data_IF_459285488697
#
_entry.id   IF_459285488697
#
_cell.length_a   1.000
_cell.length_b   1.000
_cell.length_c   1.000
_cell.angle_alpha   90.00
_cell.angle_beta   90.00
_cell.angle_gamma   90.00
#
_symmetry.space_group_name_H-M   'P 1'
#
loop_
_entity.id
_entity.type
_entity.pdbx_description
1 polymer ?
#
# COMPACT_ATOMS: atom_id res chain seq x y z
N UNK A 1 -11.26 52.69 -50.01
CA UNK A 1 -11.49 51.80 -51.55
C UNK A 1 -10.25 50.96 -51.15
N UNK A 2 -10.28 49.03 -50.66
CA UNK A 2 -10.26 47.94 -50.88
C UNK A 2 -10.82 47.33 -49.53
N UNK A 3 -11.01 46.07 -50.29
CA UNK A 3 -12.08 45.28 -49.46
C UNK A 3 -11.44 44.26 -48.55
N UNK A 4 -12.55 44.36 -47.52
CA UNK A 4 -12.75 42.65 -46.86
C UNK A 4 -12.12 41.52 -47.37
N UNK A 5 -11.11 40.79 -46.32
CA UNK A 5 -11.61 39.22 -46.13
C UNK A 5 -11.13 38.95 -44.64
N UNK A 6 -12.38 38.65 -43.65
CA UNK A 6 -11.42 38.41 -42.56
C UNK A 6 -12.66 36.74 -42.23
N UNK A 7 -12.49 35.57 -42.56
CA UNK A 7 -12.49 34.18 -42.84
C UNK A 7 -12.59 33.76 -40.65
N UNK A 8 -13.62 33.77 -40.51
CA UNK A 8 -13.95 33.23 -39.10
C UNK A 8 -13.36 31.66 -39.34
N UNK A 9 -12.71 30.87 -38.65
CA UNK A 9 -12.76 29.55 -38.18
C UNK A 9 -12.74 29.63 -36.85
N UNK A 10 -14.48 29.46 -36.45
CA UNK A 10 -14.59 28.94 -35.12
C UNK A 10 -15.62 27.88 -35.13
N UNK A 11 -15.00 26.78 -35.54
CA UNK A 11 -15.85 25.44 -35.12
C UNK A 11 -15.24 24.13 -34.90
N UNK A 12 -13.88 24.08 -34.74
CA UNK A 12 -13.20 23.13 -34.34
C UNK A 12 -13.11 22.17 -32.85
N UNK A 13 -14.12 22.87 -31.73
CA UNK A 13 -14.19 22.53 -30.61
C UNK A 13 -15.27 21.38 -30.27
N UNK A 14 -15.78 21.07 -31.02
CA UNK A 14 -16.78 20.42 -31.15
C UNK A 14 -16.63 18.94 -31.83
N UNK A 15 -15.95 19.39 -32.79
CA UNK A 15 -15.75 17.82 -33.94
C UNK A 15 -14.43 16.91 -32.92
N UNK A 16 -13.71 17.96 -32.15
CA UNK A 16 -12.54 17.18 -31.15
C UNK A 16 -13.37 16.72 -30.05
N UNK A 17 -14.00 16.99 -29.46
CA UNK A 17 -15.01 16.41 -28.23
C UNK A 17 -15.81 15.10 -29.13
N UNK A 18 -16.34 15.22 -30.31
CA UNK A 18 -16.52 14.03 -30.67
C UNK A 18 -15.86 12.93 -30.97
N UNK A 19 -14.80 13.15 -31.87
CA UNK A 19 -13.88 12.47 -32.19
C UNK A 19 -12.94 11.80 -31.01
N UNK A 20 -12.69 12.76 -29.92
CA UNK A 20 -12.07 11.79 -28.26
C UNK A 20 -13.48 10.64 -28.13
N UNK A 21 -14.76 11.06 -27.96
CA UNK A 21 -15.51 10.55 -27.45
C UNK A 21 -15.88 9.48 -28.65
N UNK A 22 -15.38 8.52 -29.90
CA UNK A 22 -15.33 7.82 -30.60
C UNK A 22 -14.25 7.16 -30.92
N UNK A 23 -13.47 7.57 -30.55
CA UNK A 23 -11.85 6.83 -29.85
C UNK A 23 -12.27 6.31 -28.86
N UNK A 24 -12.62 6.89 -27.85
CA UNK A 24 -12.55 6.34 -25.92
C UNK A 24 -13.50 5.21 -26.68
N UNK A 25 -14.79 5.37 -27.07
CA UNK A 25 -15.76 4.08 -27.67
C UNK A 25 -15.42 3.47 -28.45
N UNK A 26 -13.83 3.18 -29.30
CA UNK A 26 -13.47 2.28 -29.71
C UNK A 26 -12.89 1.65 -29.07
N UNK A 27 -12.08 2.21 -28.42
CA UNK A 27 -10.93 2.02 -27.40
C UNK A 27 -11.58 0.63 -26.72
N UNK A 28 -12.78 1.34 -25.71
CA UNK A 28 -13.60 0.17 -24.83
C UNK A 28 -14.45 -0.75 -25.72
N UNK A 29 -14.50 -0.97 -27.07
CA UNK A 29 -15.56 -2.22 -27.86
C UNK A 29 -14.90 -2.52 -28.39
N UNK A 30 -13.11 -2.51 -28.54
CA UNK A 30 -12.43 -3.27 -28.92
C UNK A 30 -11.45 -4.12 -27.75
N UNK A 31 -11.21 -3.74 -26.56
CA UNK A 31 -10.69 -4.39 -25.48
C UNK A 31 -11.57 -4.81 -24.28
N UNK A 32 -13.17 -4.76 -24.48
CA UNK A 32 -14.18 -5.18 -23.50
C UNK A 32 -15.01 -6.04 -23.75
N UNK A 33 -14.36 -7.43 -24.89
CA UNK A 33 -15.18 -8.16 -24.87
C UNK A 33 -14.74 -9.18 -23.92
N UNK A 34 -15.92 -9.55 -22.74
CA UNK A 34 -15.31 -10.30 -21.99
C UNK A 34 -14.68 -11.75 -22.59
N UNK A 35 -13.43 -12.15 -22.73
CA UNK A 35 -13.34 -13.47 -23.35
C UNK A 35 -14.10 -14.45 -22.71
N UNK A 36 -14.96 -14.72 -23.85
CA UNK A 36 -16.02 -15.81 -23.36
C UNK A 36 -14.67 -17.10 -22.26
N UNK A 37 -15.09 -16.95 -21.16
CA UNK A 37 -14.59 -18.02 -20.44
C UNK A 37 -14.75 -19.33 -21.06
N UNK A 38 -13.72 -20.33 -21.60
CA UNK A 38 -13.80 -21.54 -21.84
C UNK A 38 -14.48 -22.26 -21.09
N UNK A 39 -15.89 -22.92 -21.96
CA UNK A 39 -16.66 -24.09 -21.01
C UNK A 39 -15.62 -24.79 -21.53
N UNK A 40 -15.02 -24.99 -20.77
CA UNK A 40 -13.68 -26.40 -20.60
C UNK A 40 -14.25 -27.58 -20.13
N UNK A 41 -14.89 -28.39 -21.02
CA UNK A 41 -15.33 -29.99 -20.67
C UNK A 41 -13.98 -30.57 -19.96
N UNK A 42 -13.98 -30.78 -18.74
CA UNK A 42 -12.85 -31.93 -17.57
C UNK A 42 -13.01 -33.10 -18.25
N UNK A 43 -12.00 -33.03 -19.10
CA UNK A 43 -11.33 -34.39 -19.46
C UNK A 43 -10.30 -34.66 -18.14
N UNK A 44 -10.64 -36.08 -17.30
CA UNK A 44 -9.86 -36.82 -16.25
C UNK A 44 -8.54 -36.52 -16.63
N UNK A 45 -7.75 -35.67 -16.28
CA UNK A 45 -6.25 -36.33 -15.83
C UNK A 45 -5.99 -36.96 -14.55
N UNK A 46 -5.97 -38.71 -14.87
CA UNK A 46 -5.40 -39.43 -13.48
C UNK A 46 -4.28 -38.76 -12.53
N UNK A 47 -5.00 -38.34 -11.42
CA UNK A 47 -4.19 -38.62 -10.33
C UNK A 47 -4.44 -39.54 -9.46
N UNK A 48 -2.91 -40.05 -9.02
CA UNK A 48 -2.97 -41.39 -7.59
C UNK A 48 -3.91 -41.33 -6.56
N UNK A 49 -4.68 -42.38 -6.29
CA UNK A 49 -5.34 -42.25 -4.95
C UNK A 49 -4.47 -42.35 -3.78
N UNK A 50 -6.02 -40.97 -3.22
CA UNK A 50 -5.61 -40.47 -1.70
C UNK A 50 -6.46 -41.54 -1.06
N UNK A 51 -5.91 -41.66 0.22
CA UNK A 51 -6.43 -42.82 1.20
C UNK A 51 -7.77 -42.00 1.25
N UNK A 52 -9.02 -42.90 1.54
CA UNK A 52 -10.50 -42.49 2.08
C UNK A 52 -9.88 -42.58 3.44
N UNK A 53 -10.47 -42.08 3.85
CA UNK A 53 -11.06 -41.48 5.71
C UNK A 53 -12.65 -41.74 5.42
N UNK A 54 -13.22 -42.78 5.76
CA UNK A 54 -14.86 -43.07 5.98
C UNK A 54 -14.90 -41.80 7.20
N UNK A 55 -15.56 -40.55 6.78
CA UNK A 55 -16.54 -39.26 7.63
C UNK A 55 -17.91 -40.33 7.79
N UNK A 56 -17.70 -40.65 9.30
CA UNK A 56 -18.88 -41.36 9.83
C UNK A 56 -19.88 -39.81 10.24
N UNK A 57 -21.47 -40.01 9.65
CA UNK A 57 -21.92 -39.44 9.15
C UNK A 57 -22.73 -38.82 11.11
N UNK A 58 -22.44 -38.11 11.35
CA UNK A 58 -23.01 -37.79 12.87
C UNK A 58 -23.96 -36.63 12.73
N UNK A 59 -25.18 -37.24 13.85
CA UNK A 59 -26.54 -36.51 13.58
C UNK A 59 -25.91 -34.89 14.33
N UNK A 60 -26.85 -33.51 13.57
CA UNK A 60 -26.17 -32.15 14.39
C UNK A 60 -27.37 -32.28 15.87
N UNK A 61 -26.71 -31.86 16.79
CA UNK A 61 -27.69 -31.26 18.06
C UNK A 61 -27.21 -30.08 17.75
N UNK A 62 -29.08 -29.62 17.74
CA UNK A 62 -29.66 -28.49 18.08
C UNK A 62 -29.56 -28.46 19.24
N UNK A 63 -28.63 -27.21 19.86
CA UNK A 63 -28.69 -26.82 21.04
C UNK A 63 -28.36 -25.58 20.66
N UNK A 64 -29.67 -24.87 22.03
CA UNK A 64 -30.25 -23.78 22.07
C UNK A 64 -28.78 -23.34 23.40
N UNK A 65 -27.66 -22.26 23.02
CA UNK A 65 -26.84 -21.45 23.83
C UNK A 65 -27.41 -20.05 23.67
N UNK A 66 -28.33 -19.97 24.75
CA UNK A 66 -28.96 -18.66 24.83
C UNK A 66 -27.26 -17.49 25.23
N UNK A 67 -27.24 -16.66 24.27
CA UNK A 67 -26.28 -15.49 24.80
C UNK A 67 -27.53 -14.55 25.05
N UNK A 68 -27.38 -14.52 26.90
CA UNK A 68 -28.23 -13.19 27.36
C UNK A 68 -27.38 -11.98 27.23
N UNK A 69 -28.00 -11.27 26.25
CA UNK A 69 -27.68 -10.03 26.02
C UNK A 69 -29.20 -8.85 26.91
N UNK A 70 -28.29 -7.96 27.36
CA UNK A 70 -29.19 -6.92 28.30
C UNK A 70 -30.29 -6.33 27.70
N UNK A 71 -31.18 -6.03 27.97
CA UNK A 71 -32.57 -5.04 27.46
C UNK A 71 -31.87 -3.63 27.65
N UNK A 72 -32.53 -2.61 26.36
CA UNK A 72 -32.28 -1.22 26.36
C UNK A 72 -31.06 -1.48 25.37
N UNK A 73 -31.26 -0.42 23.99
CA UNK A 73 -32.63 -0.08 23.15
C UNK A 73 -32.72 0.14 21.65
N UNK A 74 -34.07 0.13 21.44
CA UNK A 74 -33.72 0.40 20.26
C UNK A 74 -33.68 -0.17 18.65
N UNK A 75 -34.10 -1.51 18.02
CA UNK A 75 -33.36 -1.84 16.80
C UNK A 75 -33.36 -0.61 15.38
N UNK A 76 -32.21 0.36 15.34
CA UNK A 76 -32.24 0.68 14.36
C UNK A 76 -31.47 -0.04 13.36
N UNK A 77 -31.62 -0.84 12.26
CA UNK A 77 -30.47 -1.31 11.13
C UNK A 77 -29.80 -2.45 11.31
N UNK A 78 -29.52 -2.66 12.54
CA UNK A 78 -28.95 -3.78 13.56
C UNK A 78 -28.56 -5.12 12.98
N UNK A 79 -29.78 -5.42 12.84
CA UNK A 79 -30.24 -7.02 12.27
C UNK A 79 -29.24 -7.43 11.02
N UNK A 80 -29.03 -6.82 9.87
CA UNK A 80 -28.56 -6.91 8.48
C UNK A 80 -27.31 -6.58 8.83
N UNK A 81 -26.34 -5.65 9.31
CA UNK A 81 -25.28 -5.42 10.03
C UNK A 81 -24.54 -6.74 10.84
N UNK A 82 -25.62 -7.24 11.84
CA UNK A 82 -25.32 -8.50 12.40
C UNK A 82 -25.06 -9.49 11.74
N UNK A 83 -25.85 -9.87 11.08
CA UNK A 83 -25.73 -10.89 10.23
C UNK A 83 -24.92 -11.02 8.94
N UNK A 84 -24.64 -9.85 8.83
CA UNK A 84 -23.18 -9.74 7.29
C UNK A 84 -22.04 -10.06 8.25
N UNK A 85 -22.10 -9.20 9.43
CA UNK A 85 -20.79 -9.57 9.97
C UNK A 85 -20.96 -11.21 10.44
N UNK A 86 -21.60 -11.78 11.21
CA UNK A 86 -21.61 -13.52 11.05
C UNK A 86 -21.66 -14.06 9.95
N UNK A 87 -22.16 -13.91 8.95
CA UNK A 87 -21.47 -14.51 7.63
C UNK A 87 -20.70 -14.36 6.95
N UNK A 88 -19.70 -13.36 7.06
CA UNK A 88 -18.52 -13.22 6.50
C UNK A 88 -17.29 -13.54 8.07
N UNK A 89 -17.37 -13.93 8.81
CA UNK A 89 -16.99 -14.94 10.20
C UNK A 89 -17.18 -16.13 9.72
N UNK A 90 -18.25 -16.77 9.53
CA UNK A 90 -18.30 -18.45 9.56
C UNK A 90 -17.90 -18.53 8.34
N UNK A 91 -16.61 -19.57 8.51
CA UNK A 91 -15.80 -19.91 7.60
C UNK A 91 -15.84 -21.21 7.13
N UNK A 92 -17.48 -22.09 7.15
CA UNK A 92 -17.69 -23.21 6.74
C UNK A 92 -18.96 -23.47 5.89
N UNK A 93 -19.55 -22.02 5.57
CA UNK A 93 -20.77 -21.91 5.05
C UNK A 93 -20.32 -21.34 3.47
N UNK A 94 -21.30 -22.54 2.08
CA UNK A 94 -20.81 -22.17 1.17
C UNK A 94 -20.98 -21.19 0.69
N UNK A 95 -20.31 -20.38 -1.10
CA UNK A 95 -20.55 -18.90 -1.05
C UNK A 95 -21.82 -18.85 -1.51
N UNK A 96 -22.38 -19.88 -1.69
CA UNK A 96 -24.37 -19.90 -2.41
C UNK A 96 -25.34 -19.79 -1.61
N UNK A 97 -24.70 -20.33 -0.70
CA UNK A 97 -25.19 -20.61 0.56
C UNK A 97 -25.16 -19.15 1.30
N UNK A 98 -23.85 -18.62 1.26
CA UNK A 98 -23.75 -16.68 1.86
C UNK A 98 -24.87 -15.75 1.14
N UNK A 99 -24.69 -15.72 -0.39
CA UNK A 99 -25.00 -15.43 -0.82
C UNK A 99 -27.00 -15.34 -0.81
N UNK A 100 -27.69 -16.79 -0.81
CA UNK A 100 -28.93 -16.70 -0.57
C UNK A 100 -29.24 -16.42 1.24
N UNK A 101 -28.55 -16.61 1.88
CA UNK A 101 -28.57 -15.66 3.51
C UNK A 101 -28.67 -14.11 2.90
N UNK A 102 -27.73 -13.46 2.36
CA UNK A 102 -27.82 -12.31 2.48
C UNK A 102 -28.84 -11.55 1.45
N UNK A 103 -29.45 -12.44 0.25
CA UNK A 103 -30.46 -12.26 -0.70
C UNK A 103 -31.82 -12.04 0.36
N UNK A 104 -32.01 -13.23 0.67
CA UNK A 104 -33.13 -13.94 1.98
C UNK A 104 -33.51 -12.43 2.74
N UNK A 105 -32.20 -12.18 4.01
CA UNK A 105 -32.49 -11.23 4.75
C UNK A 105 -32.55 -9.41 3.79
N UNK A 106 -31.95 -9.78 2.29
CA UNK A 106 -32.24 -8.07 1.70
C UNK A 106 -33.66 -8.10 1.41
N UNK A 107 -34.30 -9.11 1.27
CA UNK A 107 -35.73 -9.03 0.54
C UNK A 107 -36.79 -8.57 2.20
N UNK A 108 -36.08 -9.84 3.15
CA UNK A 108 -37.11 -9.49 4.27
C UNK A 108 -37.03 -8.07 5.16
N UNK A 109 -35.84 -7.52 4.96
CA UNK A 109 -35.62 -6.38 5.40
C UNK A 109 -36.09 -4.83 5.20
N UNK A 110 -37.14 -4.80 3.59
CA UNK A 110 -37.71 -4.02 3.15
C UNK A 110 -37.62 -2.76 3.57
N UNK A 111 -36.62 -1.44 3.11
CA UNK A 111 -36.30 -1.39 2.21
C UNK A 111 -33.72 -1.60 1.76
N UNK A 112 -33.42 -0.18 0.88
CA UNK A 112 -33.11 -0.37 -0.12
C UNK A 112 -31.56 -0.52 -1.38
N UNK A 113 -31.63 -1.78 -0.34
CA UNK A 113 -29.97 -2.59 -0.74
C UNK A 113 -29.88 -2.78 -1.85
N UNK A 114 -29.23 -2.53 -3.18
CA UNK A 114 -28.77 -3.28 -4.28
C UNK A 114 -28.07 -4.73 -3.94
N UNK A 115 -28.87 -5.91 -5.15
CA UNK A 115 -28.68 -6.90 -5.03
C UNK A 115 -26.60 -6.95 -5.09
N UNK A 116 -25.89 -5.60 -5.37
CA UNK A 116 -24.89 -5.52 -5.53
C UNK A 116 -23.99 -5.58 -3.97
N UNK A 117 -24.63 -5.41 -3.19
CA UNK A 117 -24.34 -5.69 -1.94
C UNK A 117 -24.19 -7.29 -1.23
N UNK A 118 -24.94 -7.71 -1.77
CA UNK A 118 -24.87 -9.23 -1.31
C UNK A 118 -23.84 -9.64 -2.27
N UNK A 119 -23.60 -9.47 -3.13
CA UNK A 119 -22.33 -10.04 -3.89
C UNK A 119 -21.07 -9.27 -3.12
N UNK A 120 -20.72 -7.92 -2.94
CA UNK A 120 -19.78 -7.63 -2.36
C UNK A 120 -19.27 -8.58 -0.95
N UNK A 121 -20.52 -8.50 0.09
CA UNK A 121 -20.50 -9.60 0.79
C UNK A 121 -19.66 -10.74 0.87
N UNK A 122 -20.13 -11.46 -0.36
CA UNK A 122 -19.71 -12.92 -0.58
C UNK A 122 -18.43 -12.76 -1.00
N UNK A 123 -18.16 -11.38 -1.71
CA UNK A 123 -16.54 -11.74 -2.29
C UNK A 123 -15.63 -11.36 -1.02
N UNK A 124 -16.19 -10.84 -0.43
CA UNK A 124 -15.38 -9.99 1.00
C UNK A 124 -15.40 -11.37 2.05
N UNK A 125 -16.37 -12.17 2.06
CA UNK A 125 -16.28 -13.14 2.65
C UNK A 125 -15.06 -14.48 2.14
N UNK A 126 -15.05 -14.22 0.62
CA UNK A 126 -14.43 -15.48 0.39
C UNK A 126 -12.96 -14.91 0.25
N UNK A 127 -12.42 -13.63 0.26
CA UNK A 127 -11.38 -13.08 0.63
C UNK A 127 -10.97 -13.46 2.11
N UNK A 128 -11.32 -13.83 3.14
CA UNK A 128 -11.40 -13.61 4.27
C UNK A 128 -10.69 -15.05 4.09
N UNK A 129 -11.13 -16.12 3.64
CA UNK A 129 -11.46 -17.38 3.90
C UNK A 129 -9.86 -17.96 2.15
N UNK A 130 -9.67 -16.78 1.96
CA UNK A 130 -8.41 -17.14 0.61
C UNK A 130 -8.99 -17.56 -0.24
N UNK A 131 -10.27 -17.68 -0.76
CA UNK A 131 -10.97 -18.88 -2.24
C UNK A 131 -10.99 -17.54 -2.66
N UNK A 132 -9.69 -17.22 -3.50
CA UNK A 132 -9.27 -16.02 -4.59
C UNK A 132 -10.20 -15.99 -5.76
N UNK A 133 -10.03 -17.52 -6.30
CA UNK A 133 -10.32 -17.96 -7.33
C UNK A 133 -12.17 -17.77 -7.82
N UNK A 134 -12.65 -18.57 -6.61
CA UNK A 134 -14.07 -18.31 -6.41
C UNK A 134 -14.71 -16.73 -6.36
N UNK A 135 -14.05 -16.34 -5.12
CA UNK A 135 -14.16 -14.37 -5.51
C UNK A 135 -14.29 -13.56 -6.88
N UNK A 136 -13.55 -14.12 -7.47
CA UNK A 136 -13.01 -13.49 -8.65
C UNK A 136 -14.75 -14.08 -9.73
N UNK A 137 -14.65 -15.84 -9.67
CA UNK A 137 -16.07 -15.92 -10.52
C UNK A 137 -17.24 -15.30 -9.39
N UNK A 138 -17.42 -14.80 -8.69
CA UNK A 138 -18.32 -13.83 -8.10
C UNK A 138 -18.43 -12.76 -8.48
N UNK A 139 -17.24 -11.82 -8.91
CA UNK A 139 -17.44 -10.90 -8.94
C UNK A 139 -17.65 -10.59 -10.73
N UNK A 140 -17.22 -11.80 -11.39
CA UNK A 140 -17.57 -12.26 -12.92
C UNK A 140 -19.63 -11.92 -12.91
N UNK A 141 -20.11 -12.49 -11.81
CA UNK A 141 -21.33 -12.72 -11.80
C UNK A 141 -21.86 -11.35 -11.02
N UNK A 142 -21.22 -10.83 -10.28
CA UNK A 142 -21.92 -8.83 -9.92
C UNK A 142 -21.56 -8.10 -11.44
N UNK A 143 -20.49 -8.47 -11.94
CA UNK A 143 -20.74 -7.89 -13.12
C UNK A 143 -21.47 -7.98 -14.10
N UNK A 144 -21.99 -8.99 -14.33
CA UNK A 144 -23.03 -9.44 -15.60
C UNK A 144 -24.15 -8.70 -15.01
N UNK A 145 -24.43 -8.06 -13.53
CA UNK A 145 -25.62 -7.18 -13.20
C UNK A 145 -25.97 -5.93 -13.38
N UNK A 146 -24.70 -5.46 -14.38
CA UNK A 146 -24.33 -3.81 -14.22
C UNK A 146 -24.59 -2.89 -13.50
N UNK A 147 -24.61 -3.53 -12.03
CA UNK A 147 -24.43 -2.61 -11.46
C UNK A 147 -23.22 -2.81 -10.45
N UNK A 148 -22.85 -2.02 -9.87
CA UNK A 148 -21.89 -2.07 -8.43
C UNK A 148 -21.73 -0.89 -7.72
N UNK A 149 -21.34 -1.36 -6.25
CA UNK A 149 -20.97 -0.47 -5.80
C UNK A 149 -19.72 -0.29 -5.21
N UNK A 150 -19.17 0.65 -4.50
CA UNK A 150 -18.09 0.94 -3.94
C UNK A 150 -17.69 -0.56 -3.06
N UNK A 151 -18.30 -1.09 -1.88
CA UNK A 151 -17.94 -1.95 -1.04
C UNK A 151 -17.35 -3.58 -2.13
N UNK A 152 -18.36 -3.53 -3.17
CA UNK A 152 -18.16 -4.54 -4.27
C UNK A 152 -16.69 -4.54 -5.03
N UNK A 153 -16.90 -3.25 -5.60
CA UNK A 153 -15.59 -2.71 -6.16
C UNK A 153 -14.36 -3.33 -5.62
N UNK A 154 -14.26 -2.39 -4.45
CA UNK A 154 -13.00 -2.41 -3.64
C UNK A 154 -12.67 -3.91 -3.47
N UNK A 155 -13.42 -5.22 -2.29
CA UNK A 155 -13.21 -6.07 -2.47
C UNK A 155 -12.96 -7.18 -3.56
N UNK A 156 -13.26 -6.94 -4.86
CA UNK A 156 -13.39 -7.27 -5.93
C UNK A 156 -12.30 -7.19 -6.40
N UNK A 157 -11.50 -6.14 -7.04
CA UNK A 157 -10.34 -5.39 -7.12
C UNK A 157 -8.74 -6.33 -6.11
N UNK A 158 -9.38 -5.98 -4.89
CA UNK A 158 -8.21 -6.61 -3.69
C UNK A 158 -8.18 -8.67 -4.02
N UNK A 159 -9.46 -9.12 -4.20
CA UNK A 159 -9.88 -10.63 -4.57
C UNK A 159 -8.75 -11.21 -6.21
N UNK A 160 -9.57 -10.03 -7.24
CA UNK A 160 -8.90 -10.53 -8.71
C UNK A 160 -7.30 -10.32 -8.82
N UNK A 161 -6.71 -8.74 -7.85
CA UNK A 161 -5.31 -8.97 -7.22
C UNK A 161 -4.40 -10.25 -6.77
N UNK A 162 -5.11 -11.05 -6.06
CA UNK A 162 -4.97 -12.15 -5.43
C UNK A 162 -4.88 -13.56 -5.96
N UNK A 163 -5.64 -13.32 -6.96
CA UNK A 163 -6.16 -14.40 -8.08
C UNK A 163 -5.41 -14.44 -8.85
N UNK A 164 -4.37 -13.46 -8.85
CA UNK A 164 -3.61 -13.08 -10.36
C UNK A 164 -4.20 -12.62 -11.52
N UNK A 165 -5.37 -12.30 -11.48
CA UNK A 165 -5.95 -11.27 -12.44
C UNK A 165 -5.91 -9.68 -12.68
N UNK A 166 -4.62 -9.34 -13.01
CA UNK A 166 -4.07 -8.08 -12.50
C UNK A 166 -4.79 -7.27 -13.51
N UNK A 167 -4.99 -7.76 -14.33
CA UNK A 167 -6.14 -6.64 -15.71
C UNK A 167 -7.10 -6.49 -15.11
N UNK A 168 -8.13 -7.50 -15.01
CA UNK A 168 -9.26 -7.61 -14.33
C UNK A 168 -9.70 -6.45 -13.11
N UNK A 169 -8.43 -6.53 -12.54
CA UNK A 169 -8.22 -5.29 -11.11
C UNK A 169 -8.04 -3.96 -11.80
N UNK A 170 -6.96 -3.43 -12.53
CA UNK A 170 -7.03 -2.81 -13.09
C UNK A 170 -7.88 -1.71 -13.77
N UNK A 171 -9.18 -3.08 -14.74
CA UNK A 171 -10.15 -2.50 -15.27
C UNK A 171 -10.93 -2.15 -14.47
N UNK A 172 -10.95 -2.21 -13.26
CA UNK A 172 -12.03 -1.75 -11.99
C UNK A 172 -11.63 -0.11 -11.48
N UNK A 173 -10.20 -0.29 -12.05
CA UNK A 173 -9.59 1.37 -11.50
C UNK A 173 -10.29 1.99 -12.78
N UNK A 174 -10.30 1.59 -13.66
CA UNK A 174 -10.55 2.67 -15.40
C UNK A 174 -12.10 2.76 -15.28
N UNK A 175 -12.47 1.97 -14.68
CA UNK A 175 -13.97 2.00 -14.60
C UNK A 175 -14.47 3.31 -13.59
N UNK A 176 -14.02 3.23 -12.26
CA UNK A 176 -14.22 4.23 -11.46
C UNK A 176 -14.05 5.40 -11.72
N UNK A 177 -12.63 5.13 -12.43
CA UNK A 177 -11.70 6.60 -12.77
C UNK A 177 -12.74 7.07 -14.30
N UNK A 178 -13.43 6.41 -15.08
CA UNK A 178 -14.43 7.20 -15.97
C UNK A 178 -15.56 7.68 -15.33
N UNK A 179 -15.68 7.35 -14.43
CA UNK A 179 -17.03 7.53 -13.82
C UNK A 179 -17.23 9.16 -13.28
N UNK A 180 -15.82 8.60 -12.47
CA UNK A 180 -15.45 10.20 -12.26
C UNK A 180 -15.70 10.70 -13.09
N UNK A 181 -14.80 11.28 -13.72
CA UNK A 181 -14.48 11.78 -14.98
C UNK A 181 -16.00 12.38 -15.82
N UNK A 182 -16.96 11.43 -15.72
CA UNK A 182 -17.69 11.59 -16.18
C UNK A 182 -19.39 12.59 -15.84
N UNK A 183 -19.33 12.20 -14.36
CA UNK A 183 -20.38 13.00 -13.62
C UNK A 183 -22.08 12.42 -13.88
N UNK A 184 -22.72 12.40 -14.98
CA UNK A 184 -23.68 12.00 -15.44
C UNK A 184 -23.62 11.13 -16.48
N UNK A 185 -22.66 10.07 -17.21
CA UNK A 185 -23.45 9.25 -17.95
C UNK A 185 -22.05 8.21 -18.40
N UNK A 186 -21.70 7.24 -17.05
CA UNK A 186 -20.95 5.74 -17.17
C UNK A 186 -22.21 5.01 -17.36
N UNK A 187 -21.36 3.88 -18.03
CA UNK A 187 -22.69 2.76 -18.39
C UNK A 187 -22.48 1.83 -17.38
N UNK A 188 -22.12 2.00 -15.86
CA UNK A 188 -22.73 1.63 -14.61
C UNK A 188 -23.35 2.40 -13.85
N UNK A 189 -24.27 2.15 -12.98
CA UNK A 189 -25.22 3.13 -12.23
C UNK A 189 -23.69 2.73 -11.15
N UNK A 190 -23.17 3.73 -10.76
CA UNK A 190 -22.35 3.31 -9.44
C UNK A 190 -22.82 4.09 -8.36
N UNK A 191 -23.31 3.72 -7.61
CA UNK A 191 -24.00 4.19 -6.48
C UNK A 191 -22.99 4.69 -5.32
N UNK A 192 -22.96 6.15 -4.64
CA UNK A 192 -22.25 6.27 -3.76
C UNK A 192 -20.66 6.87 -3.87
N UNK A 193 -20.08 6.90 -5.42
CA UNK A 193 -18.44 7.27 -5.42
C UNK A 193 -19.04 8.92 -5.37
N UNK A 194 -17.84 9.42 -4.25
CA UNK A 194 -17.19 10.44 -4.21
C UNK A 194 -15.85 10.41 -5.32
N UNK A 195 -15.83 11.87 -5.33
CA UNK A 195 -14.52 12.36 -6.00
C UNK A 195 -13.53 12.01 -5.30
N UNK A 196 -13.48 11.49 -4.20
CA UNK A 196 -12.30 11.14 -3.01
C UNK A 196 -12.02 9.70 -2.82
N UNK A 197 -12.88 8.78 -3.59
CA UNK A 197 -13.16 7.49 -3.99
C UNK A 197 -11.62 6.94 -4.41
N UNK A 198 -11.50 7.97 -5.67
CA UNK A 198 -10.37 7.13 -6.65
C UNK A 198 -9.06 7.54 -5.92
N UNK A 199 -8.60 8.30 -5.39
CA UNK A 199 -7.42 8.21 -4.56
C UNK A 199 -7.19 6.97 -3.78
N UNK A 200 -8.37 6.80 -3.14
CA UNK A 200 -8.35 5.49 -2.50
C UNK A 200 -8.60 4.30 -2.77
N UNK A 201 -9.23 4.11 -3.76
CA UNK A 201 -8.69 2.64 -4.56
C UNK A 201 -7.39 3.07 -5.16
N UNK A 202 -6.39 3.76 -6.08
CA UNK A 202 -5.30 3.77 -6.26
C UNK A 202 -4.46 3.09 -5.32
N UNK A 203 -4.68 3.97 -4.11
CA UNK A 203 -3.67 3.57 -3.12
C UNK A 203 -4.00 1.96 -2.34
N UNK A 204 -5.01 1.22 -2.88
CA UNK A 204 -5.83 0.43 -2.03
C UNK A 204 -4.95 -1.02 -3.49
N UNK A 205 -5.09 -0.33 -4.17
CA UNK A 205 -4.69 -1.07 -5.62
C UNK A 205 -2.96 -1.50 -5.17
N UNK A 206 -2.15 -0.69 -4.95
CA UNK A 206 -1.35 -0.51 -4.85
C UNK A 206 -0.42 -1.39 -3.22
N UNK A 207 -1.52 -1.32 -2.38
CA UNK A 207 -1.43 -1.91 -1.93
C UNK A 207 -1.34 -4.09 -1.92
N UNK A 208 -2.59 -3.89 -2.55
CA UNK A 208 -2.85 -5.48 -3.19
C UNK A 208 -1.71 -5.78 -3.80
N UNK A 209 -1.04 -5.46 -4.41
CA UNK A 209 -0.22 -5.45 -5.42
C UNK A 209 0.98 -5.83 -4.96
N UNK A 210 1.77 -4.81 -3.61
CA UNK A 210 2.87 -4.96 -2.44
C UNK A 210 1.96 -6.64 -2.39
N UNK A 211 1.05 -6.72 -1.58
CA UNK A 211 0.50 -7.95 -1.17
C UNK A 211 0.60 -9.31 -1.74
N UNK A 212 1.04 -9.15 -3.23
CA UNK A 212 1.72 -10.32 -4.52
C UNK A 212 3.05 -9.99 -4.81
N UNK A 213 3.55 -9.92 -4.10
CA UNK A 213 5.19 -9.43 -4.06
C UNK A 213 5.64 -8.95 -5.68
N UNK A 214 4.70 -7.61 -6.25
CA UNK A 214 4.74 -6.69 -7.05
C UNK A 214 5.46 -5.30 -7.22
N UNK A 215 6.64 -4.96 -6.38
CA UNK A 215 7.15 -4.07 -5.95
C UNK A 215 7.25 -3.30 -7.24
N UNK A 216 7.53 -3.54 -8.29
CA UNK A 216 7.49 -3.48 -9.80
C UNK A 216 6.90 -2.32 -10.45
N UNK A 217 4.94 -3.49 -10.40
CA UNK A 217 4.08 -2.29 -10.54
C UNK A 217 3.74 -1.43 -10.08
N UNK A 218 3.96 -1.75 -8.80
CA UNK A 218 3.71 -0.36 -7.45
C UNK A 218 4.31 1.05 -7.68
N UNK A 219 6.07 1.01 -8.31
CA UNK A 219 6.95 1.60 -8.20
C UNK A 219 6.57 2.51 -10.12
N UNK A 220 6.08 1.70 -11.07
CA UNK A 220 5.39 2.16 -12.62
C UNK A 220 4.25 3.33 -12.42
N UNK A 221 3.42 2.44 -11.41
CA UNK A 221 2.05 3.20 -11.30
C UNK A 221 2.59 4.54 -10.48
N UNK A 222 3.11 4.38 -9.36
CA UNK A 222 3.80 5.66 -9.18
C UNK A 222 4.01 6.88 -10.07
N UNK A 223 4.69 6.60 -11.06
CA UNK A 223 5.26 7.49 -11.77
C UNK A 223 4.00 7.63 -12.87
N UNK A 224 3.25 6.96 -13.38
CA UNK A 224 1.93 7.26 -13.82
C UNK A 224 0.65 7.69 -13.13
N UNK A 225 0.83 7.42 -11.74
CA UNK A 225 -0.52 7.87 -11.32
C UNK A 225 -1.33 9.16 -11.36
N UNK A 226 -0.30 10.81 -11.00
CA UNK A 226 -0.95 11.10 -11.96
C UNK A 226 -1.04 11.54 -13.44
N UNK A 227 -1.00 11.20 -14.15
CA UNK A 227 -1.13 11.20 -15.38
C UNK A 227 -2.35 9.96 -15.95
N UNK A 228 -2.35 8.87 -15.27
CA UNK A 228 -3.35 7.91 -15.03
C UNK A 228 -4.71 8.78 -14.85
N UNK A 229 -4.61 9.23 -13.48
CA UNK A 229 -6.05 9.16 -12.28
C UNK A 229 -6.08 10.49 -12.26
N UNK A 230 -5.03 11.36 -11.97
CA UNK A 230 -5.09 12.50 -11.87
C UNK A 230 -4.91 12.35 -10.25
N UNK A 231 -4.34 11.29 -9.39
CA UNK A 231 -4.00 11.06 -7.95
C UNK A 231 -2.58 11.68 -7.99
N UNK A 232 -2.43 12.49 -6.79
CA UNK A 232 -1.00 13.24 -6.50
C UNK A 232 -1.00 12.15 -5.19
N UNK A 233 0.26 12.54 -5.12
CA UNK A 233 1.09 11.87 -4.08
C UNK A 233 1.01 12.27 -2.53
N UNK A 234 0.39 11.67 -1.69
CA UNK A 234 0.15 11.22 -0.50
C UNK A 234 0.69 10.83 0.58
N UNK A 235 0.66 11.24 1.81
CA UNK A 235 1.66 10.90 3.18
C UNK A 235 1.79 8.90 2.58
N UNK A 236 0.27 8.19 2.97
CA UNK A 236 0.08 6.62 2.84
C UNK A 236 0.68 6.40 1.87
N UNK A 237 0.44 6.87 0.48
CA UNK A 237 1.13 6.22 -0.77
C UNK A 237 2.58 6.59 -0.43
N UNK A 238 3.28 7.16 -0.20
CA UNK A 238 4.81 7.74 0.10
C UNK A 238 5.28 6.41 1.02
N UNK A 239 4.18 5.90 1.78
CA UNK A 239 4.71 4.91 3.34
C UNK A 239 4.89 3.33 1.83
N UNK A 240 3.76 3.40 1.13
CA UNK A 240 3.76 1.73 0.37
C UNK A 240 5.07 2.33 -0.67
N UNK A 241 5.63 3.56 -1.36
CA UNK A 241 6.29 3.48 -2.12
C UNK A 241 7.59 3.21 -1.48
N UNK A 242 7.89 3.85 0.25
CA UNK A 242 9.18 3.18 0.73
C UNK A 242 9.03 1.65 1.05
N UNK A 243 8.16 0.67 1.22
CA UNK A 243 7.34 -0.51 1.16
C UNK A 243 8.01 -1.26 0.24
N UNK A 244 7.67 -0.97 -0.82
CA UNK A 244 7.73 -1.31 -2.15
C UNK A 244 9.06 -1.28 -2.53
N UNK A 245 10.10 0.23 -2.46
CA UNK A 245 11.31 -0.30 -2.57
C UNK A 245 12.36 -1.05 -1.77
N UNK A 246 11.73 -0.72 -0.49
CA UNK A 246 12.40 -2.15 0.53
C UNK A 246 11.77 -3.49 0.29
N UNK A 247 10.83 -3.68 -0.32
CA UNK A 247 10.59 -5.28 -0.96
C UNK A 247 11.31 -5.42 -1.93
N UNK A 248 11.43 -4.47 -3.15
CA UNK A 248 12.38 -4.78 -4.06
C UNK A 248 13.55 -5.10 -3.68
N UNK A 249 14.46 -4.68 -2.67
CA UNK A 249 15.92 -5.18 -2.49
C UNK A 249 15.75 -6.37 -2.11
N UNK A 250 14.50 -6.89 -1.65
CA UNK A 250 14.54 -8.65 -0.82
C UNK A 250 14.33 -9.41 -1.62
N UNK A 251 13.82 -9.00 -3.06
CA UNK A 251 13.54 -9.90 -4.30
C UNK A 251 14.34 -9.65 -5.29
N UNK A 252 15.09 -8.92 -4.93
CA UNK A 252 16.45 -8.79 -6.01
C UNK A 252 17.32 -9.68 -5.81
N UNK A 253 17.30 -10.82 -6.72
CA UNK A 253 18.56 -11.56 -6.42
C UNK A 253 19.65 -11.58 -6.57
N UNK A 254 20.03 -10.49 -7.01
CA UNK A 254 21.79 -9.63 -7.87
C UNK A 254 22.12 -9.31 -6.42
N UNK A 255 23.09 -9.78 -6.11
CA UNK A 255 23.87 -9.60 -5.29
C UNK A 255 24.99 -8.19 -4.94
N UNK A 256 24.95 -7.42 -6.19
CA UNK A 256 25.72 -6.20 -6.46
C UNK A 256 25.60 -4.87 -5.40
N UNK A 257 26.45 -4.58 -4.61
CA UNK A 257 26.33 -3.49 -4.10
C UNK A 257 25.93 -2.25 -5.10
N UNK A 258 24.37 -1.11 -4.84
CA UNK A 258 23.38 -0.82 -5.22
C UNK A 258 24.62 0.12 -6.49
N UNK A 259 24.49 -0.27 -7.12
CA UNK A 259 25.56 1.33 -8.00
C UNK A 259 25.09 2.74 -7.90
N UNK A 260 26.07 3.26 -7.43
CA UNK A 260 25.70 5.06 -7.38
C UNK A 260 24.95 5.47 -8.76
N UNK A 261 23.76 6.18 -8.25
CA UNK A 261 22.84 6.35 -8.97
C UNK A 261 23.54 7.43 -10.73
N UNK A 262 23.36 6.94 -11.26
CA UNK A 262 23.42 7.60 -12.66
C UNK A 262 22.54 8.60 -12.86
N UNK A 263 22.96 9.78 -13.73
CA UNK A 263 22.45 10.65 -14.13
C UNK A 263 21.66 10.54 -14.99
N UNK A 264 20.59 9.53 -15.60
CA UNK A 264 19.39 8.75 -16.49
C UNK A 264 18.56 9.91 -16.50
N UNK A 265 18.42 11.12 -17.24
CA UNK A 265 17.34 11.39 -17.46
C UNK A 265 15.81 10.47 -17.66
N UNK A 266 14.94 10.88 -15.93
CA UNK A 266 13.58 10.35 -16.38
C UNK A 266 12.74 10.24 -17.07
N UNK A 267 12.63 9.09 -17.21
CA UNK A 267 11.74 8.82 -18.87
C UNK A 267 9.90 9.86 -18.16
N UNK A 268 10.04 11.01 -18.91
CA UNK A 268 8.84 11.34 -18.46
C UNK A 268 7.66 10.72 -19.66
N UNK A 269 7.08 10.07 -18.82
CA UNK A 269 5.60 9.77 -19.46
C UNK A 269 4.38 11.37 -19.94
N UNK A 270 4.46 10.93 -21.73
CA UNK A 270 3.95 12.12 -22.20
C UNK A 270 2.53 12.46 -22.52
N UNK A 271 1.80 10.37 -22.24
CA UNK A 271 0.44 10.74 -22.18
C UNK A 271 -0.29 9.45 -21.63
N UNK A 272 -1.34 9.84 -21.38
CA UNK A 272 -1.95 8.72 -20.46
C UNK A 272 -2.31 7.63 -21.56
N UNK A 273 -1.90 7.52 -22.51
CA UNK A 273 -2.50 6.02 -23.48
C UNK A 273 -0.99 5.34 -23.43
N UNK A 274 0.13 6.01 -23.38
CA UNK A 274 1.31 5.11 -23.24
C UNK A 274 1.74 5.12 -21.66
N UNK A 275 1.17 5.65 -20.92
CA UNK A 275 1.61 5.09 -19.22
C UNK A 275 0.39 3.75 -19.44
N UNK A 276 -0.90 3.74 -19.91
CA UNK A 276 -1.61 2.61 -19.71
C UNK A 276 -0.91 1.60 -20.48
N UNK A 277 -0.52 1.82 -21.59
CA UNK A 277 0.17 0.65 -22.61
C UNK A 277 1.28 0.24 -21.67
N UNK A 278 1.99 1.00 -21.43
CA UNK A 278 3.14 0.52 -20.32
C UNK A 278 2.85 -0.28 -18.72
N UNK A 279 2.35 0.01 -18.63
CA UNK A 279 1.61 -0.35 -17.36
C UNK A 279 1.11 -2.16 -17.58
N UNK A 280 -0.03 -2.04 -18.67
CA UNK A 280 -0.89 -3.14 -19.24
C UNK A 280 0.35 -4.13 -19.65
N UNK A 281 1.57 -3.99 -20.53
CA UNK A 281 2.72 -4.43 -20.66
C UNK A 281 3.14 -5.16 -19.58
N UNK A 282 3.69 -5.10 -18.65
CA UNK A 282 3.93 -5.17 -17.57
C UNK A 282 3.39 -5.99 -16.55
N UNK A 283 2.27 -5.70 -16.94
CA UNK A 283 1.18 -6.49 -16.14
C UNK A 283 0.83 -7.84 -16.73
N UNK A 284 1.15 -8.03 -18.00
CA UNK A 284 1.22 -9.18 -18.90
C UNK A 284 2.26 -10.31 -18.56
N UNK A 285 3.55 -9.59 -18.57
CA UNK A 285 4.91 -9.68 -17.95
C UNK A 285 4.74 -10.42 -16.70
N UNK A 286 5.50 -11.95 -16.43
CA UNK A 286 6.34 -12.40 -15.31
C UNK A 286 7.04 -11.32 -14.66
N UNK A 287 7.30 -11.29 -13.23
CA UNK A 287 7.79 -10.78 -12.23
C UNK A 287 9.11 -10.58 -12.80
N UNK A 288 10.26 -9.28 -13.01
CA UNK A 288 11.20 -9.14 -13.63
C UNK A 288 12.43 -9.80 -12.55
N UNK A 289 13.53 -10.61 -12.55
CA UNK A 289 14.08 -10.98 -11.96
C UNK A 289 14.90 -9.75 -11.41
N UNK A 290 15.25 -8.39 -11.90
CA UNK A 290 15.66 -7.76 -11.42
C UNK A 290 14.71 -6.11 -11.46
N UNK A 291 14.62 -5.80 -10.64
CA UNK A 291 13.34 -5.10 -10.40
C UNK A 291 14.48 -3.34 -10.73
N UNK A 292 14.20 -2.71 -11.67
CA UNK A 292 14.77 -1.80 -11.97
C UNK A 292 13.40 -0.53 -11.88
N UNK A 293 13.66 0.47 -11.57
CA UNK A 293 12.83 1.83 -11.69
C UNK A 293 13.41 3.43 -12.26
N UNK A 294 13.10 3.27 -12.74
CA UNK A 294 14.15 4.39 -13.88
C UNK A 294 15.26 4.28 -13.94
N UNK A 295 15.66 3.36 -14.40
CA UNK A 295 16.64 2.40 -14.70
C UNK A 295 17.84 2.10 -13.71
N UNK A 296 17.79 2.79 -12.11
CA UNK A 296 18.43 2.45 -11.13
C UNK A 296 17.87 1.93 -10.69
N UNK A 297 18.12 1.31 -9.18
CA UNK A 297 17.86 0.64 -8.18
C UNK A 297 16.64 1.43 -7.41
N UNK A 298 15.60 0.72 -7.13
CA UNK A 298 14.13 1.50 -6.39
C UNK A 298 14.41 1.92 -5.23
N UNK A 299 15.16 1.89 -4.27
CA UNK A 299 15.33 2.01 -2.92
C UNK A 299 16.66 3.69 -3.43
N UNK A 300 16.93 3.85 -4.10
CA UNK A 300 17.72 4.97 -4.70
C UNK A 300 16.77 6.11 -4.88
N UNK A 301 15.84 5.84 -6.10
CA UNK A 301 14.80 6.67 -6.33
C UNK A 301 13.80 7.06 -5.61
N UNK A 302 13.46 6.11 -4.41
CA UNK A 302 12.52 6.38 -3.36
C UNK A 302 13.00 7.58 -2.50
N UNK A 303 14.50 7.27 -2.22
CA UNK A 303 14.87 8.09 -1.38
C UNK A 303 15.08 9.68 -1.80
N UNK A 304 15.28 9.58 -3.08
CA UNK A 304 14.83 10.94 -3.83
C UNK A 304 13.94 11.63 -4.00
N UNK A 305 12.70 10.40 -4.06
CA UNK A 305 11.45 11.37 -4.10
C UNK A 305 11.51 11.46 -3.41
N UNK A 306 11.89 11.02 -1.59
CA UNK A 306 11.38 11.11 -0.39
C UNK A 306 12.16 13.16 -0.37
N UNK A 307 13.63 12.87 -0.28
CA UNK A 307 14.33 13.97 -0.17
C UNK A 307 13.47 15.49 -0.88
N UNK A 308 12.88 15.12 -2.18
CA UNK A 308 12.24 15.93 -3.71
C UNK A 308 10.97 16.71 -2.22
N UNK A 309 10.20 15.39 -2.04
CA UNK A 309 8.63 15.72 -0.99
C UNK A 309 9.07 16.84 0.18
N UNK A 310 10.42 16.44 1.06
CA UNK A 310 10.58 16.92 1.90
C UNK A 310 10.82 18.53 1.64
N UNK A 311 11.88 18.67 0.88
CA UNK A 311 12.22 19.80 0.07
C UNK A 311 11.71 20.92 -0.65
N UNK A 312 10.98 19.72 -0.63
CA UNK A 312 9.80 21.21 -1.71
C UNK A 312 8.65 21.84 -0.62
N UNK A 313 8.52 20.85 0.54
CA UNK A 313 7.16 21.25 1.54
C UNK A 313 8.33 22.03 2.46
N UNK A 314 9.27 22.55 2.53
CA UNK A 314 9.98 22.51 3.74
C UNK A 314 11.42 22.84 2.76
N UNK A 315 11.76 24.22 2.14
CA UNK A 315 12.54 24.52 1.50
C UNK A 315 14.00 24.59 2.06
N UNK A 316 13.78 25.77 3.65
CA UNK A 316 14.69 25.58 5.04
C UNK A 316 15.54 24.61 5.04
N UNK A 317 14.89 23.17 4.68
CA UNK A 317 15.52 21.45 5.38
C UNK A 317 16.42 21.56 4.25
N UNK A 318 16.95 22.00 3.29
CA UNK A 318 17.95 21.80 1.73
C UNK A 318 19.34 22.45 3.15
N UNK A 319 19.05 23.24 3.83
CA UNK A 319 20.35 24.24 4.49
C UNK A 319 20.45 23.91 6.09
N UNK A 320 19.64 22.94 6.43
CA UNK A 320 19.94 22.71 7.75
C UNK A 320 21.04 21.77 8.13
N UNK A 321 21.83 22.51 9.48
CA UNK A 321 23.41 21.57 9.72
C UNK A 321 22.79 19.77 9.94
N UNK A 322 23.57 19.11 9.75
CA UNK A 322 23.46 17.74 9.84
C UNK A 322 23.68 17.90 11.65
N UNK A 323 22.71 16.86 12.67
CA UNK A 323 22.67 17.47 14.17
C UNK A 323 24.55 16.69 14.71
N UNK A 324 25.22 15.63 13.47
CA UNK A 324 26.32 15.15 13.53
C UNK A 324 27.60 15.54 12.51
N UNK A 325 28.64 15.34 12.83
CA UNK A 325 29.51 15.80 11.76
C UNK A 325 29.65 14.85 10.83
N UNK A 326 29.49 14.51 9.64
CA UNK A 326 29.56 13.69 8.80
C UNK A 326 31.09 13.97 7.46
N UNK A 327 31.98 13.22 7.76
CA UNK A 327 32.45 13.22 6.36
C UNK A 327 32.00 13.36 5.15
N UNK A 328 31.30 12.35 5.11
CA UNK A 328 30.89 11.67 3.88
C UNK A 328 29.68 11.55 3.28
N UNK A 329 28.60 12.54 3.85
CA UNK A 329 27.21 13.01 3.48
C UNK A 329 27.20 12.95 1.90
N UNK A 330 26.09 12.25 1.28
CA UNK A 330 26.45 12.63 0.01
C UNK A 330 25.99 13.76 -0.21
N UNK A 331 26.67 14.68 -1.36
CA UNK A 331 25.85 16.70 -1.07
C UNK A 331 24.54 16.47 -1.93
N UNK A 332 23.54 17.73 -1.23
CA UNK A 332 22.28 18.03 -2.01
C UNK A 332 22.31 18.43 -3.37
N UNK A 333 23.31 18.38 -4.00
CA UNK A 333 23.54 18.61 -5.35
C UNK A 333 23.23 17.88 -6.18
N UNK A 334 23.04 16.40 -5.61
CA UNK A 334 23.24 15.32 -6.59
C UNK A 334 20.87 14.86 -6.73
N UNK A 335 20.48 16.21 -5.76
CA UNK A 335 18.94 16.08 -5.49
C UNK A 335 18.13 16.19 -7.09
N UNK A 336 18.30 15.71 -8.12
CA UNK A 336 17.92 15.93 -9.46
C UNK A 336 16.57 16.38 -9.10
N UNK A 337 15.71 17.44 -9.26
CA UNK A 337 14.58 17.98 -8.97
C UNK A 337 13.27 17.14 -9.40
N UNK A 338 12.97 15.84 -8.94
CA UNK A 338 11.89 15.46 -9.25
C UNK A 338 10.74 16.64 -8.86
N UNK A 339 9.81 17.04 -9.47
CA UNK A 339 8.65 18.00 -9.57
C UNK A 339 8.29 17.65 -8.01
N UNK A 340 8.49 19.07 -7.28
CA UNK A 340 7.86 19.07 -5.82
C UNK A 340 6.57 18.90 -5.90
N UNK A 341 6.57 17.56 -5.25
CA UNK A 341 4.84 17.19 -4.23
C UNK A 341 4.72 18.18 -3.22
N UNK A 342 4.17 19.22 -3.79
CA UNK A 342 3.82 20.12 -2.65
C UNK A 342 1.80 20.09 -1.55
N UNK A 343 1.87 18.72 -2.08
CA UNK A 343 0.48 18.66 -1.51
C UNK A 343 0.93 17.36 -0.09
N UNK A 344 1.84 17.15 0.11
CA UNK A 344 2.32 15.91 1.62
C UNK A 344 2.71 16.71 2.26
N UNK A 345 2.27 16.08 3.17
CA UNK A 345 2.56 16.72 4.80
C UNK A 345 3.35 15.65 6.09
N UNK A 346 4.53 15.37 5.95
CA UNK A 346 5.21 14.35 6.77
C UNK A 346 4.89 14.36 8.34
N UNK A 347 4.89 12.99 8.21
CA UNK A 347 4.47 12.20 9.83
C UNK A 347 5.16 11.96 10.32
N UNK A 348 4.68 11.42 11.08
CA UNK A 348 6.04 10.49 12.36
C UNK A 348 6.23 9.08 11.36
N UNK A 349 4.98 8.52 11.27
CA UNK A 349 5.23 7.20 10.23
C UNK A 349 6.19 7.18 9.10
N UNK A 350 5.60 8.21 7.65
CA UNK A 350 6.59 8.39 6.79
C UNK A 350 7.94 8.93 7.47
N UNK A 351 8.47 9.48 7.98
CA UNK A 351 9.91 9.56 9.01
C UNK A 351 10.56 7.73 9.00
N UNK A 352 9.84 7.01 9.92
CA UNK A 352 10.01 5.95 10.49
C UNK A 352 10.16 5.08 9.45
N UNK A 353 9.63 4.79 8.51
CA UNK A 353 9.84 4.67 7.04
C UNK A 353 11.09 5.05 5.95
N UNK A 354 11.16 6.08 6.73
CA UNK A 354 11.83 5.94 5.90
C UNK A 354 13.56 6.20 6.37
N UNK A 355 13.79 6.23 7.65
CA UNK A 355 14.57 5.78 8.17
C UNK A 355 14.86 3.74 8.11
N UNK A 356 13.98 3.29 8.00
CA UNK A 356 13.92 1.86 7.81
C UNK A 356 14.51 1.58 5.97
N UNK A 357 13.93 2.77 5.11
CA UNK A 357 14.70 2.93 4.09
C UNK A 357 16.22 3.11 3.83
N UNK A 358 16.79 4.15 4.63
CA UNK A 358 17.72 4.24 4.85
C UNK A 358 18.86 2.89 4.83
N UNK A 359 18.42 2.88 6.57
CA UNK A 359 19.25 1.40 6.92
C UNK A 359 19.30 0.00 5.84
N UNK A 360 18.45 0.26 4.80
CA UNK A 360 17.81 -1.00 4.11
C UNK A 360 19.05 -0.72 2.84
N UNK A 361 19.04 0.29 2.25
CA UNK A 361 20.25 0.84 0.98
C UNK A 361 21.48 0.72 2.12
N UNK A 362 21.79 0.76 3.36
CA UNK A 362 23.33 0.89 3.92
C UNK A 362 23.70 2.77 4.07
N UNK A 363 22.66 4.01 4.22
CA UNK A 363 22.67 4.94 4.33
C UNK A 363 22.41 5.66 5.51
N UNK A 364 22.51 4.95 6.69
CA UNK A 364 21.89 5.29 7.72
C UNK A 364 22.95 6.86 8.19
N UNK A 365 24.19 6.78 7.78
CA UNK A 365 24.25 8.45 7.51
C UNK A 365 23.34 9.51 7.32
N UNK A 366 22.39 9.10 6.74
CA UNK A 366 21.50 10.70 6.76
C UNK A 366 20.62 10.17 7.43
N UNK A 367 20.15 9.72 8.78
CA UNK A 367 19.29 9.48 9.64
C UNK A 367 19.13 10.61 10.28
N UNK A 368 20.67 10.94 10.75
CA UNK A 368 20.32 12.24 11.56
C UNK A 368 20.22 13.34 10.78
N UNK A 369 20.36 13.66 9.41
CA UNK A 369 19.71 14.75 8.75
C UNK A 369 18.32 14.74 8.67
N UNK A 370 17.78 13.41 8.76
CA UNK A 370 16.43 13.11 8.68
C UNK A 370 15.51 13.25 10.03
N UNK A 371 16.21 13.01 10.82
CA UNK A 371 15.87 13.83 12.61
C UNK A 371 15.69 15.78 12.59
N UNK A 372 16.79 16.17 11.69
CA UNK A 372 16.72 17.37 11.90
C UNK A 372 15.92 17.55 10.82
N UNK A 373 15.13 17.45 9.82
CA UNK A 373 13.97 17.70 9.14
C UNK A 373 12.58 17.13 9.58
N UNK A 374 12.86 16.18 10.71
CA UNK A 374 11.48 15.98 11.39
C UNK A 374 11.12 17.55 12.54
N UNK A 375 12.18 17.70 13.24
CA UNK A 375 12.19 18.64 14.17
C UNK A 375 11.78 20.43 13.63
N UNK A 376 12.42 20.54 12.23
CA UNK A 376 12.07 21.89 11.78
C UNK A 376 10.94 21.21 10.80
N UNK A 377 10.12 20.29 10.96
CA UNK A 377 8.62 20.25 10.38
C UNK A 377 8.05 20.11 11.62
N UNK A 378 8.60 20.72 12.88
CA UNK A 378 7.67 20.57 14.37
C UNK A 378 6.94 19.14 14.11
N UNK A 379 7.47 18.21 13.69
CA UNK A 379 6.84 16.89 13.97
C UNK A 379 7.51 16.02 15.32
N UNK A 380 6.48 15.56 16.34
CA UNK A 380 7.21 14.99 17.44
C UNK A 380 7.52 13.50 16.89
N UNK A 381 8.78 13.25 17.49
CA UNK A 381 9.06 11.55 16.86
C UNK A 381 8.23 10.71 17.72
N UNK A 382 7.71 9.82 17.80
CA UNK A 382 7.32 8.49 18.54
C UNK A 382 8.54 7.70 19.10
N UNK A 383 8.69 7.30 19.88
CA UNK A 383 9.52 6.16 20.63
C UNK A 383 9.93 5.44 19.80
N UNK A 384 9.35 4.79 18.41
CA UNK A 384 9.85 3.92 17.57
C UNK A 384 10.47 4.43 16.83
N UNK A 385 10.28 5.50 16.33
CA UNK A 385 11.29 6.19 15.55
C UNK A 385 12.58 6.73 15.81
N UNK A 386 12.20 6.78 17.27
CA UNK A 386 13.97 7.37 17.81
C UNK A 386 14.36 6.24 17.79
N UNK A 387 13.92 5.04 18.19
CA UNK A 387 14.85 3.64 18.89
C UNK A 387 15.27 2.95 17.43
N UNK A 388 14.42 3.08 16.56
CA UNK A 388 15.06 2.79 15.09
C UNK A 388 16.23 3.50 14.43
N UNK A 389 16.06 5.08 14.83
CA UNK A 389 17.10 6.03 14.13
C UNK A 389 18.29 5.86 14.84
N UNK A 390 17.96 5.53 16.00
CA UNK A 390 19.17 5.12 17.03
C UNK A 390 20.09 4.39 16.96
N UNK A 391 19.27 3.01 16.90
CA UNK A 391 20.07 1.74 16.32
C UNK A 391 20.83 1.52 14.90
N UNK A 392 19.93 2.37 14.14
CA UNK A 392 20.57 2.53 12.77
C UNK A 392 22.33 3.42 12.92
N UNK A 393 22.38 4.42 13.60
CA UNK A 393 23.29 5.40 13.41
C UNK A 393 24.10 4.73 14.72
N UNK A 394 23.81 3.62 15.63
CA UNK A 394 25.03 2.94 15.96
C UNK A 394 25.23 1.60 15.75
N UNK A 395 24.28 1.14 14.77
CA UNK A 395 25.05 -0.18 14.29
C UNK A 395 25.80 0.48 12.88
N UNK A 396 26.01 0.98 12.00
CA UNK A 396 27.00 2.24 11.33
C UNK A 396 28.17 2.04 11.78
N UNK A 397 27.88 3.13 12.66
CA UNK A 397 29.24 3.03 13.99
C UNK A 397 30.13 1.56 14.17
N UNK A 398 29.16 0.86 14.58
CA UNK A 398 29.89 -0.38 14.74
C UNK A 398 30.81 -1.19 13.68
N UNK A 399 29.96 -0.97 12.29
CA UNK A 399 30.26 -1.78 10.76
C UNK A 399 31.85 -0.63 10.69
N UNK A 400 32.05 0.89 11.16
CA UNK A 400 33.12 1.37 10.93
C UNK A 400 34.01 1.33 12.09
N UNK A 401 34.34 0.68 12.94
CA UNK A 401 35.28 0.53 13.60
C UNK A 401 35.04 0.31 15.48
N UNK A 402 36.53 -0.24 15.77
CA UNK A 402 36.43 -0.57 17.05
C UNK A 402 35.63 0.62 18.01
N UNK A 403 34.62 0.02 18.97
CA UNK A 403 34.00 0.89 19.76
C UNK A 403 34.50 2.26 20.78
N UNK A 404 34.59 3.76 20.86
CA UNK A 404 35.67 4.59 21.25
C UNK A 404 35.26 4.79 22.51
N UNK A 405 33.44 4.97 23.24
CA UNK A 405 32.70 4.60 24.91
C UNK A 405 31.94 4.22 24.80
N UNK A 406 31.92 3.87 25.85
CA UNK A 406 31.00 2.80 26.76
C UNK A 406 29.90 2.26 25.67
N UNK A 407 30.75 1.12 24.95
CA UNK A 407 30.24 0.01 23.43
C UNK A 407 29.25 0.84 22.44
N UNK A 408 29.22 2.49 22.34
CA UNK A 408 28.80 2.84 21.34
C UNK A 408 30.14 4.11 20.63
N UNK A 409 29.60 4.26 19.59
CA UNK A 409 30.66 5.67 18.66
C UNK A 409 30.33 6.84 18.91
N UNK A 410 31.12 7.69 19.10
CA UNK A 410 31.03 9.34 19.51
C UNK A 410 29.59 9.82 18.88
N UNK A 411 29.34 9.44 17.58
CA UNK A 411 28.25 9.39 17.03
C UNK A 411 27.05 9.35 17.64
N UNK A 412 26.73 8.42 18.09
CA UNK A 412 25.41 7.91 19.31
C UNK A 412 25.07 9.06 20.19
N UNK A 413 26.50 9.06 20.48
CA UNK A 413 26.50 10.36 21.96
C UNK A 413 25.77 11.41 21.49
N UNK A 414 26.66 12.06 20.77
CA UNK A 414 26.15 13.35 19.98
C UNK A 414 24.95 13.75 19.45
N UNK A 415 24.16 12.40 18.96
CA UNK A 415 22.59 12.41 18.66
C UNK A 415 22.10 12.75 19.77
N UNK A 416 22.46 11.73 21.03
CA UNK A 416 21.86 11.48 22.26
C UNK A 416 21.82 13.05 23.00
N UNK A 417 22.52 13.85 22.76
CA UNK A 417 22.69 14.95 23.29
C UNK A 417 21.96 15.96 22.76
N UNK A 418 21.95 15.91 21.50
CA UNK A 418 21.28 16.67 20.61
C UNK A 418 20.03 16.22 20.79
N UNK A 419 19.12 15.09 21.10
CA UNK A 419 17.93 14.80 21.44
C UNK A 419 17.44 15.47 22.23
N UNK A 420 18.61 15.26 23.80
CA UNK A 420 17.63 16.08 24.83
C UNK A 420 17.40 17.45 24.82
N UNK A 421 18.42 18.15 23.95
CA UNK A 421 18.24 19.35 23.42
C UNK A 421 17.05 19.90 22.37
N UNK A 422 16.60 18.57 21.95
CA UNK A 422 15.06 19.02 21.25
C UNK A 422 14.19 18.22 22.08
N UNK A 423 14.30 17.13 23.05
CA UNK A 423 12.90 16.74 23.74
C UNK A 423 12.72 16.66 25.01
N UNK A 424 13.94 17.63 25.12
CA UNK A 424 13.81 17.86 26.73
C UNK A 424 15.20 16.67 27.91
N UNK A 425 15.40 17.19 28.37
CA UNK A 425 16.86 16.65 29.43
C UNK A 425 16.06 15.15 30.11
N UNK A 426 14.64 15.29 30.52
CA UNK A 426 14.33 14.19 31.01
C UNK A 426 14.15 13.36 30.07
N UNK A 427 14.34 13.53 28.72
CA UNK A 427 14.28 12.17 27.44
C UNK A 427 15.14 11.38 28.02
N UNK A 428 14.82 10.06 27.78
CA UNK A 428 15.30 8.80 27.81
C UNK A 428 14.42 7.57 26.70
N UNK A 429 15.87 6.90 25.84
CA UNK A 429 14.86 5.76 25.25
C UNK A 429 15.02 4.46 26.23
N UNK A 430 13.08 4.70 25.98
CA UNK A 430 12.74 3.28 26.35
C UNK A 430 11.99 2.14 25.87
N UNK A 431 12.36 0.87 25.19
CA UNK A 431 13.14 0.39 25.91
C UNK A 431 14.72 1.05 25.43
N UNK A 432 16.17 0.81 26.11
CA UNK A 432 16.79 0.87 25.75
C UNK A 432 17.72 0.55 24.65
N UNK A 433 19.12 1.18 24.17
CA UNK A 433 19.22 1.14 22.93
C UNK A 433 19.88 -0.66 22.30
N UNK A 434 20.07 -1.67 22.98
CA UNK A 434 19.78 -2.97 22.86
C UNK A 434 18.71 -3.64 22.01
N UNK A 435 17.61 -3.08 22.54
CA UNK A 435 16.25 -3.79 22.33
C UNK A 435 15.69 -3.73 20.79
N UNK A 436 16.24 -1.75 20.67
CA UNK A 436 16.09 -1.57 19.77
C UNK A 436 16.95 -2.04 17.96
N UNK A 437 18.29 -2.29 18.83
CA UNK A 437 19.64 -3.03 17.69
C UNK A 437 19.03 -3.87 17.43
N UNK A 438 17.86 -5.05 18.31
CA UNK A 438 17.87 -6.43 18.31
C UNK A 438 16.87 -6.60 17.16
N UNK A 439 15.86 -5.33 17.43
CA UNK A 439 14.59 -5.20 16.12
C UNK A 439 15.24 -4.70 14.97
N UNK A 440 16.10 -3.84 14.80
CA UNK A 440 16.26 -3.72 13.41
C UNK A 440 17.34 -4.33 12.74
N UNK A 441 17.76 -5.46 13.68
CA UNK A 441 18.31 -6.98 12.92
C UNK A 441 17.35 -7.69 12.44
N UNK A 442 15.90 -7.57 12.35
CA UNK A 442 15.12 -8.79 12.64
C UNK A 442 15.13 -9.00 13.21
N UNK A 443 15.93 -9.71 14.59
CA UNK A 443 16.14 -11.14 15.62
C UNK A 443 15.09 -11.15 16.69
N UNK A 444 13.98 -9.89 16.71
CA UNK A 444 13.09 -9.92 17.50
C UNK A 444 11.37 -10.12 16.67
N UNK A 445 10.98 -11.32 16.22
CA UNK A 445 9.68 -11.74 16.19
C UNK A 445 8.53 -10.75 16.60
N UNK A 446 7.60 -11.63 15.79
CA UNK A 446 6.48 -10.83 17.23
C UNK A 446 6.12 -11.57 18.39
N UNK A 447 6.90 -11.13 19.29
CA UNK A 447 6.91 -11.28 20.83
C UNK A 447 5.67 -10.01 21.25
N UNK A 448 4.74 -10.48 21.70
CA UNK A 448 4.04 -10.10 22.45
C UNK A 448 4.36 -9.62 24.07
N UNK A 449 5.25 -8.20 23.81
CA UNK A 449 5.54 -7.93 25.55
C UNK A 449 4.83 -7.19 26.00
N UNK A 450 3.13 -7.33 26.55
CA UNK A 450 2.35 -7.08 27.41
C UNK A 450 3.24 -7.71 28.73
N UNK A 451 4.00 -8.96 28.36
CA UNK A 451 4.63 -9.50 29.47
C UNK A 451 5.71 -8.49 30.35
N UNK A 452 5.28 -8.19 31.32
CA UNK A 452 6.21 -7.13 32.21
C UNK A 452 8.14 -7.52 31.94
N UNK A 453 8.60 -6.27 31.79
CA UNK A 453 10.02 -6.97 31.35
C UNK A 453 10.26 -8.13 32.63
N UNK A 454 11.17 -9.12 32.64
CA UNK A 454 11.83 -9.75 34.09
C UNK A 454 12.19 -9.11 34.81
N UNK A 455 11.99 -8.48 35.96
CA UNK A 455 12.56 -8.32 37.10
C UNK A 455 13.72 -8.78 37.46
N UNK A 456 14.91 -7.76 37.53
CA UNK A 456 16.42 -8.30 37.31
C UNK A 456 16.66 -8.78 38.42
N UNK A 457 16.41 -10.12 38.72
CA UNK A 457 16.37 -11.39 39.63
C UNK A 457 18.17 -10.79 40.64
N UNK A 458 17.64 -10.11 41.94
CA UNK A 458 18.68 -9.79 42.18
C UNK A 458 19.39 -11.09 42.85
N UNK A 459 21.05 -10.84 42.27
CA UNK A 459 22.25 -12.10 42.57
C UNK A 459 21.85 -11.97 43.98
N UNK A 460 22.32 -12.79 44.70
CA UNK A 460 22.39 -13.00 46.31
C UNK A 460 23.49 -12.38 46.43
N UNK A 461 23.38 -11.50 47.73
CA UNK A 461 24.53 -11.29 48.17
C UNK A 461 25.48 -12.30 48.51
N UNK A 462 26.74 -12.08 48.38
CA UNK A 462 28.16 -13.21 48.75
C UNK A 462 28.13 -12.85 50.17
N UNK A 463 28.32 -13.15 51.40
CA UNK A 463 28.45 -13.13 52.79
C UNK A 463 29.40 -12.58 52.74
N UNK A 464 30.20 -11.03 53.68
CA UNK A 464 31.63 -10.55 53.84
C UNK A 464 32.70 -12.00 53.96
N UNK A 465 33.48 -11.72 53.60
CA UNK A 465 34.89 -12.90 53.96
C UNK A 465 35.76 -12.39 55.22
N UNK A 466 35.62 -13.11 56.11
CA UNK A 466 35.99 -13.19 57.46
C UNK A 466 37.52 -13.19 57.30
#
# INVERSE_FOLDING_TARGET
MLSRSQSSFGTSSHLRKILTLRLVSSITARWFHPSPFPAGSLAASKAAPAAARQTKKIPLPLSNSHLELGPEDTPSDEPWNYTRQLAAHHRTLPADSLFTIAEDARLKNNPPLTSASSYALVIRALYSRHQYEEGARWWARLWATGSMNEEGAFWAMRTLVRAGKLRDALQILEIIHAANQTAHRSAFKLEGFDDRVLPHFVQHFLYALQGINRPDLVLQLWDSMGILYGVEPNGTLLETLADAARMSLKLDDTLFPVPQPTDSPLSILTSRSEALTGVFQSLAERRPHQIRWRNEHPALVARQVWCSVIIGNIPTAALLPCPISQSNSPSPANLELIRPHHTFHPTNLTFLNYFHLLASISFESEIPRGLAWMRASGIKPSMQALGFALAYCARAEMTAGPPVHDGYGKNYADMVEWMKGWLGEEWKLEPGIGYWLLKARGIGGRTDYSAKPPQTRRMPRLPPAT
#
